data_IF_195415454009
#
_entry.id   IF_195415454009
#
_cell.length_a   1.000
_cell.length_b   1.000
_cell.length_c   1.000
_cell.angle_alpha   90.00
_cell.angle_beta   90.00
_cell.angle_gamma   90.00
#
_symmetry.space_group_name_H-M   'P 1'
#
loop_
_entity.id
_entity.type
_entity.pdbx_description
1 polymer ?
#
# COMPACT_ATOMS: atom_id res chain seq x y z
N UNK A 1 29.43 -34.37 -17.89
CA UNK A 1 29.22 -33.27 -17.81
C UNK A 1 27.62 -33.37 -18.09
N UNK A 2 26.80 -33.17 -17.61
CA UNK A 2 25.06 -32.92 -17.01
C UNK A 2 25.15 -31.67 -18.21
N UNK A 3 24.21 -31.40 -18.77
CA UNK A 3 23.31 -29.93 -19.32
C UNK A 3 22.70 -29.87 -17.90
N UNK A 4 22.97 -28.86 -17.35
CA UNK A 4 21.25 -28.54 -16.80
C UNK A 4 20.56 -27.95 -17.69
N UNK A 5 19.53 -28.85 -17.91
CA UNK A 5 18.30 -28.06 -18.65
C UNK A 5 17.82 -26.99 -18.20
N UNK A 6 18.14 -25.89 -18.94
CA UNK A 6 16.99 -24.63 -18.00
C UNK A 6 15.86 -24.79 -17.87
N UNK A 7 15.13 -25.03 -16.95
CA UNK A 7 13.66 -24.85 -16.69
C UNK A 7 13.11 -23.84 -17.71
N UNK A 8 12.37 -23.47 -18.50
CA UNK A 8 11.86 -22.41 -19.24
C UNK A 8 10.96 -21.70 -18.17
N UNK A 9 11.02 -21.03 -17.87
CA UNK A 9 9.11 -20.32 -17.05
C UNK A 9 8.39 -21.17 -17.69
N UNK A 10 7.16 -21.14 -16.54
CA UNK A 10 5.81 -21.68 -17.35
C UNK A 10 5.18 -20.85 -17.85
N UNK A 11 4.57 -21.11 -18.99
CA UNK A 11 3.50 -20.50 -20.19
C UNK A 11 2.23 -20.34 -19.05
N UNK A 12 0.92 -19.09 -20.01
CA UNK A 12 -0.18 -19.84 -19.51
C UNK A 12 -0.95 -20.65 -19.68
N UNK A 13 -1.05 -21.80 -20.04
CA UNK A 13 -1.14 -23.21 -20.27
C UNK A 13 -0.80 -24.24 -19.23
N UNK A 14 0.46 -24.25 -18.67
CA UNK A 14 1.11 -24.49 -17.70
C UNK A 14 0.70 -23.77 -16.17
N UNK A 15 0.12 -22.94 -15.65
CA UNK A 15 -0.53 -22.43 -15.29
C UNK A 15 -2.03 -22.39 -15.17
N UNK A 16 -2.57 -22.60 -15.98
CA UNK A 16 -3.64 -23.30 -15.93
C UNK A 16 -3.81 -24.86 -15.89
N UNK A 17 -3.24 -25.77 -15.97
CA UNK A 17 -2.70 -27.14 -15.96
C UNK A 17 -2.49 -27.11 -14.36
N UNK A 18 -1.83 -26.13 -13.41
CA UNK A 18 -1.68 -26.16 -12.08
C UNK A 18 -2.65 -26.01 -11.32
N UNK A 19 -3.43 -24.84 -12.23
CA UNK A 19 -4.47 -24.60 -10.94
C UNK A 19 -5.02 -25.23 -11.24
N UNK A 20 -5.73 -26.24 -12.37
CA UNK A 20 -6.75 -27.30 -12.19
C UNK A 20 -6.38 -28.47 -11.36
N UNK A 21 -4.89 -28.76 -11.16
CA UNK A 21 -4.65 -30.37 -10.35
C UNK A 21 -4.73 -29.59 -8.85
N UNK A 22 -4.41 -27.92 -8.59
CA UNK A 22 -4.85 -27.70 -7.38
C UNK A 22 -6.70 -27.88 -6.71
N UNK A 23 -7.27 -27.26 -7.95
CA UNK A 23 -8.57 -27.64 -7.39
C UNK A 23 -9.42 -29.05 -7.33
N UNK A 24 -8.77 -29.70 -8.25
CA UNK A 24 -8.96 -31.21 -8.20
C UNK A 24 -8.33 -31.90 -6.97
N UNK A 25 -7.78 -31.23 -6.05
CA UNK A 25 -7.03 -32.15 -5.25
C UNK A 25 -7.54 -31.10 -3.49
N UNK A 26 -7.71 -30.06 -3.79
CA UNK A 26 -9.00 -29.05 -2.72
C UNK A 26 -9.96 -28.03 -3.39
N UNK A 27 -11.24 -29.06 -3.26
CA UNK A 27 -11.97 -28.31 -3.80
C UNK A 27 -12.73 -27.47 -2.89
N UNK A 28 -12.93 -25.88 -3.35
CA UNK A 28 -13.15 -24.44 -2.88
C UNK A 28 -14.32 -24.71 -2.03
N UNK A 29 -15.48 -25.49 -2.72
CA UNK A 29 -16.43 -25.30 -2.27
C UNK A 29 -16.50 -26.44 -0.74
N UNK A 30 -15.44 -27.69 -0.45
CA UNK A 30 -15.85 -28.62 0.71
C UNK A 30 -14.32 -28.32 1.38
N UNK A 31 -13.19 -27.91 1.09
CA UNK A 31 -11.58 -27.17 1.45
C UNK A 31 -11.43 -26.48 2.89
N UNK A 32 -10.81 -26.48 3.84
CA UNK A 32 -11.34 -25.30 4.55
C UNK A 32 -10.19 -23.90 4.10
N UNK A 33 -10.95 -22.97 3.98
CA UNK A 33 -10.22 -21.88 3.15
C UNK A 33 -8.84 -21.47 3.68
N UNK A 34 -8.68 -21.74 5.12
CA UNK A 34 -6.88 -21.81 5.36
C UNK A 34 -6.14 -22.70 4.60
N UNK A 35 -6.68 -24.22 4.86
CA UNK A 35 -5.57 -24.96 4.02
C UNK A 35 -6.44 -24.79 2.32
N UNK A 36 -6.98 -24.20 1.85
CA UNK A 36 -6.58 -24.07 0.29
C UNK A 36 -5.74 -23.20 0.30
N UNK A 37 -5.40 -21.89 0.96
CA UNK A 37 -4.53 -20.87 0.82
C UNK A 37 -3.35 -21.30 0.96
N UNK A 38 -3.10 -21.87 1.82
CA UNK A 38 -1.98 -23.01 2.00
C UNK A 38 -1.34 -23.74 0.40
N UNK A 39 -2.35 -24.67 0.52
CA UNK A 39 -2.40 -25.23 -0.63
C UNK A 39 -1.58 -24.74 -1.96
N UNK A 40 -2.64 -23.43 -2.38
CA UNK A 40 -1.98 -22.65 -3.22
C UNK A 40 -0.95 -21.72 -3.31
N UNK A 41 -0.54 -21.46 -1.97
CA UNK A 41 1.22 -21.28 -1.90
C UNK A 41 1.61 -21.92 -2.27
N UNK A 42 1.59 -23.40 -1.42
CA UNK A 42 2.85 -24.70 -1.72
C UNK A 42 2.50 -25.01 -3.39
N UNK A 43 1.73 -24.52 -4.17
CA UNK A 43 1.66 -24.69 -6.02
C UNK A 43 2.37 -23.32 -6.28
N UNK A 44 2.99 -22.74 -5.58
CA UNK A 44 3.47 -21.39 -6.36
C UNK A 44 2.55 -20.42 -6.93
N UNK A 45 1.38 -20.79 -6.26
CA UNK A 45 0.19 -19.60 -7.42
C UNK A 45 -0.30 -18.62 -6.36
N UNK A 46 0.56 -18.23 -5.52
CA UNK A 46 0.37 -16.54 -4.62
C UNK A 46 0.79 -15.71 -5.47
N UNK A 47 2.28 -15.80 -5.63
CA UNK A 47 2.77 -14.96 -6.57
C UNK A 47 3.66 -15.72 -7.32
N UNK A 48 2.84 -16.02 -8.55
CA UNK A 48 3.66 -16.91 -10.22
C UNK A 48 5.36 -16.39 -10.11
N UNK A 49 5.07 -14.93 -9.78
CA UNK A 49 6.61 -13.95 -10.35
C UNK A 49 7.60 -14.36 -8.73
N UNK A 50 7.65 -14.59 -7.99
CA UNK A 50 8.32 -15.14 -6.94
C UNK A 50 9.08 -16.52 -7.31
N UNK A 51 10.39 -16.82 -6.06
CA UNK A 51 11.14 -17.44 -6.63
C UNK A 51 10.34 -19.06 -6.34
N UNK A 52 10.42 -20.06 -6.74
CA UNK A 52 9.91 -21.67 -6.36
C UNK A 52 10.25 -21.37 -4.80
N UNK A 53 9.54 -22.00 -4.18
CA UNK A 53 9.47 -21.81 -2.42
C UNK A 53 8.65 -21.15 -1.93
N UNK A 54 8.62 -19.59 -2.32
CA UNK A 54 8.05 -18.70 -1.72
C UNK A 54 7.23 -18.05 -2.28
N UNK A 55 5.86 -18.77 -3.00
CA UNK A 55 5.31 -18.60 -3.28
C UNK A 55 4.88 -18.52 -4.79
N UNK A 56 5.85 -18.77 -5.21
CA UNK A 56 6.17 -18.57 -7.07
C UNK A 56 6.83 -19.60 -7.83
N UNK A 57 6.87 -19.12 -9.18
CA UNK A 57 7.44 -20.25 -9.65
C UNK A 57 8.39 -19.43 -10.77
N UNK A 58 9.27 -18.55 -10.58
CA UNK A 58 9.80 -17.29 -11.36
C UNK A 58 8.80 -17.09 -12.93
N UNK A 59 7.54 -17.45 -12.82
CA UNK A 59 6.83 -17.00 -14.06
C UNK A 59 6.84 -15.76 -14.35
N UNK A 60 6.56 -15.15 -15.70
CA UNK A 60 6.32 -13.53 -15.83
C UNK A 60 4.71 -12.94 -14.88
N UNK A 61 5.24 -12.04 -14.64
CA UNK A 61 4.35 -11.66 -13.72
C UNK A 61 2.91 -11.30 -14.28
N UNK A 62 2.86 -11.00 -15.20
CA UNK A 62 1.86 -10.94 -16.04
C UNK A 62 0.75 -12.43 -16.09
N UNK A 63 1.67 -13.46 -15.53
CA UNK A 63 0.72 -14.29 -15.46
C UNK A 63 -0.49 -14.23 -14.67
N UNK A 64 -0.19 -13.35 -13.53
CA UNK A 64 -0.58 -13.78 -12.12
C UNK A 64 -2.17 -13.58 -12.38
N UNK A 65 -2.84 -12.46 -13.66
CA UNK A 65 -4.05 -12.40 -13.66
C UNK A 65 -4.42 -13.73 -14.41
N UNK A 66 -3.74 -14.75 -15.35
CA UNK A 66 -4.53 -16.30 -15.56
C UNK A 66 -4.61 -17.03 -14.21
N UNK A 67 -4.07 -16.91 -13.24
CA UNK A 67 -4.37 -17.65 -12.19
C UNK A 67 -5.43 -17.43 -11.68
N UNK A 68 -5.33 -15.71 -10.97
CA UNK A 68 -6.26 -15.37 -10.29
C UNK A 68 -8.06 -15.06 -11.00
N UNK A 69 -7.82 -15.61 -12.75
CA UNK A 69 -9.30 -15.25 -12.99
C UNK A 69 -9.73 -16.91 -12.96
N UNK A 70 -8.91 -17.68 -13.28
CA UNK A 70 -9.44 -19.29 -13.15
C UNK A 70 -10.09 -19.75 -11.63
N UNK A 71 -9.26 -18.91 -10.64
CA UNK A 71 -9.87 -19.24 -9.02
C UNK A 71 -10.96 -19.01 -8.62
N UNK A 72 -10.94 -17.58 -9.62
CA UNK A 72 -12.07 -17.02 -9.04
C UNK A 72 -13.46 -17.36 -9.97
N UNK A 73 -13.22 -17.83 -10.92
CA UNK A 73 -14.14 -18.63 -12.06
C UNK A 73 -14.57 -20.03 -10.94
N UNK A 74 -13.49 -21.00 -9.98
CA UNK A 74 -13.74 -21.50 -9.36
C UNK A 74 -14.72 -21.20 -7.79
N UNK A 75 -14.82 -20.03 -7.85
CA UNK A 75 -15.01 -19.87 -6.11
C UNK A 75 -14.06 -19.59 -5.05
N UNK A 76 -12.90 -19.71 -5.68
CA UNK A 76 -12.11 -19.77 -4.46
C UNK A 76 -11.29 -19.01 -3.73
N UNK A 77 -11.50 -19.44 -1.98
CA UNK A 77 -10.88 -18.11 -1.42
C UNK A 77 -9.80 -17.47 -1.89
N UNK A 78 -10.12 -15.93 -1.26
CA UNK A 78 -8.98 -15.27 -1.17
C UNK A 78 -8.46 -14.83 -0.25
N UNK A 79 -7.56 -14.48 0.19
CA UNK A 79 -6.51 -14.38 1.31
C UNK A 79 -6.83 -12.92 1.85
N UNK A 80 -7.86 -12.40 1.84
CA UNK A 80 -8.39 -10.68 2.57
C UNK A 80 -7.23 -9.99 2.02
N UNK A 81 -7.12 -9.49 0.72
CA UNK A 81 -6.15 -8.65 0.29
C UNK A 81 -6.33 -7.22 1.06
N UNK A 82 -7.58 -6.86 1.43
CA UNK A 82 -7.78 -5.39 2.14
C UNK A 82 -7.26 -5.54 2.65
N UNK A 83 -7.31 -6.23 4.12
CA UNK A 83 -6.93 -5.90 5.32
C UNK A 83 -5.20 -6.60 5.40
N UNK A 84 -4.64 -7.07 4.36
CA UNK A 84 -3.35 -7.53 4.44
C UNK A 84 -2.33 -6.85 3.65
N UNK A 85 -3.29 -5.71 2.49
CA UNK A 85 -2.65 -5.18 1.46
C UNK A 85 -1.56 -3.99 2.17
N UNK A 86 -1.22 -3.71 3.06
CA UNK A 86 0.32 -3.20 3.40
C UNK A 86 1.46 -4.28 3.31
N UNK A 87 1.01 -5.21 3.84
CA UNK A 87 2.05 -6.60 3.82
C UNK A 87 2.03 -6.86 2.21
N UNK A 88 1.16 -7.37 1.65
CA UNK A 88 1.27 -8.06 0.29
C UNK A 88 2.06 -6.48 -0.98
N UNK A 89 1.30 -5.45 -0.50
CA UNK A 89 1.62 -4.70 -1.95
C UNK A 89 3.21 -3.82 -1.21
N UNK A 90 3.32 -4.00 -0.42
CA UNK A 90 4.41 -2.87 0.44
C UNK A 90 5.73 -3.98 1.16
N UNK A 91 5.70 -4.49 2.07
CA UNK A 91 6.60 -5.63 2.66
C UNK A 91 7.19 -6.69 1.84
N UNK A 92 6.38 -7.31 1.14
CA UNK A 92 6.27 -8.51 0.81
C UNK A 92 7.73 -8.09 -0.49
N UNK A 93 7.04 -7.20 -1.44
CA UNK A 93 7.85 -6.94 -2.96
C UNK A 93 9.04 -6.78 -2.27
N UNK A 94 8.96 -5.79 -0.71
CA UNK A 94 10.72 -5.20 -0.09
C UNK A 94 11.68 -6.21 0.31
N UNK A 95 11.08 -7.18 1.68
CA UNK A 95 11.78 -8.66 1.71
C UNK A 95 12.55 -9.47 0.56
N UNK A 96 11.43 -9.55 -0.32
CA UNK A 96 11.52 -10.44 -1.92
C UNK A 96 13.14 -9.68 -2.38
N UNK A 97 13.16 -8.59 -2.40
CA UNK A 97 13.73 -7.76 -3.30
C UNK A 97 15.51 -7.57 -2.27
N UNK A 98 15.19 -7.08 -0.92
CA UNK A 98 16.47 -6.67 0.34
C UNK A 98 16.80 -7.65 1.28
N UNK A 99 15.82 -8.75 1.46
CA UNK A 99 15.76 -9.88 2.46
C UNK A 99 16.89 -10.87 2.31
N UNK A 100 17.40 -11.55 3.22
CA UNK A 100 18.00 -12.57 3.15
C UNK A 100 17.21 -13.93 2.73
N UNK A 101 17.75 -15.13 2.67
CA UNK A 101 16.91 -16.01 2.16
C UNK A 101 16.14 -16.52 3.63
N UNK A 102 16.70 -16.69 4.66
CA UNK A 102 16.61 -16.75 5.97
C UNK A 102 14.88 -15.93 6.32
N UNK A 103 14.88 -15.03 6.22
CA UNK A 103 14.26 -13.83 6.15
C UNK A 103 12.60 -13.89 5.46
N UNK A 104 13.28 -13.62 3.97
CA UNK A 104 12.39 -14.58 2.96
C UNK A 104 11.70 -15.59 3.39
N UNK A 105 12.27 -17.03 3.62
CA UNK A 105 11.60 -17.76 4.17
C UNK A 105 10.44 -17.74 5.84
N UNK A 106 11.19 -16.57 6.55
CA UNK A 106 10.82 -16.77 7.47
C UNK A 106 8.83 -16.02 7.07
N UNK A 107 9.04 -14.91 6.50
CA UNK A 107 8.06 -13.67 6.81
C UNK A 107 7.16 -14.16 5.93
N UNK A 108 7.39 -14.57 4.12
CA UNK A 108 6.97 -14.39 3.53
C UNK A 108 5.34 -14.84 3.54
N UNK A 109 5.44 -16.45 3.49
CA UNK A 109 4.49 -17.05 4.17
C UNK A 109 3.72 -16.43 4.64
N UNK A 110 3.21 -16.13 5.95
CA UNK A 110 2.64 -16.15 6.56
C UNK A 110 1.88 -14.85 6.56
N UNK A 111 2.58 -13.89 5.97
CA UNK A 111 2.46 -12.79 5.59
C UNK A 111 0.91 -13.09 4.29
N UNK A 112 1.80 -13.30 3.03
CA UNK A 112 0.59 -13.88 2.21
C UNK A 112 -0.60 -14.82 2.72
N UNK A 113 -0.47 -15.10 3.59
CA UNK A 113 -2.10 -16.13 4.32
C UNK A 113 -2.42 -15.55 4.85
N UNK A 114 -2.37 -14.22 5.86
CA UNK A 114 -3.15 -13.60 6.40
C UNK A 114 -2.85 -13.49 7.70
N UNK A 115 -1.82 -14.65 8.28
CA UNK A 115 -1.53 -14.72 10.14
C UNK A 115 -1.04 -14.12 10.09
N UNK A 116 0.09 -13.10 9.71
CA UNK A 116 0.77 -12.27 10.22
C UNK A 116 0.50 -10.75 9.44
N UNK A 117 -0.86 -10.06 10.35
CA UNK A 117 -0.71 -8.47 9.30
C UNK A 117 0.43 -7.38 9.67
N UNK A 118 0.65 -6.54 9.03
CA UNK A 118 1.84 -5.83 8.72
C UNK A 118 1.00 -4.35 8.58
N UNK A 119 2.26 -3.48 9.61
CA UNK A 119 1.93 -1.82 9.38
C UNK A 119 3.63 -1.40 8.97
N UNK A 120 3.06 -0.23 8.69
CA UNK A 120 4.49 0.96 7.88
C UNK A 120 4.35 1.64 9.08
N UNK A 121 5.81 1.89 9.97
CA UNK A 121 6.60 2.72 10.64
C UNK A 121 7.54 3.65 9.90
N UNK A 122 7.12 4.40 9.29
CA UNK A 122 7.99 5.67 8.38
C UNK A 122 6.98 6.97 8.72
N UNK A 123 6.03 7.19 8.74
CA UNK A 123 5.95 8.64 8.79
C UNK A 123 6.57 9.54 10.44
N UNK A 124 6.83 10.61 11.01
CA UNK A 124 6.56 11.01 12.48
C UNK A 124 5.87 12.54 12.80
N UNK A 125 5.57 12.80 13.42
CA UNK A 125 4.52 14.38 13.57
C UNK A 125 5.75 15.89 13.07
N UNK A 126 7.33 15.29 13.03
CA UNK A 126 8.14 15.75 12.36
C UNK A 126 8.38 15.77 11.01
N UNK A 127 8.03 14.54 10.51
CA UNK A 127 9.13 14.37 9.09
C UNK A 127 7.81 12.86 8.76
N UNK A 128 6.52 14.05 7.56
CA UNK A 128 5.64 13.54 6.73
C UNK A 128 6.28 13.53 5.51
N UNK A 129 5.81 14.72 4.62
CA UNK A 129 6.49 15.31 3.20
C UNK A 129 7.69 14.92 3.09
N UNK A 130 8.79 15.32 3.75
CA UNK A 130 10.11 15.29 4.14
C UNK A 130 10.28 14.39 5.22
N UNK A 131 10.24 13.05 4.84
CA UNK A 131 10.25 11.37 5.46
C UNK A 131 11.75 11.92 5.61
N UNK A 132 12.50 11.87 5.00
CA UNK A 132 14.57 11.94 4.84
C UNK A 132 14.63 11.96 6.33
N UNK A 133 14.13 13.50 7.07
CA UNK A 133 14.24 14.41 7.89
C UNK A 133 14.03 13.17 9.45
N UNK A 134 13.28 12.26 9.46
CA UNK A 134 12.81 11.26 10.21
C UNK A 134 14.38 11.04 11.59
N UNK A 135 13.46 11.44 12.87
CA UNK A 135 14.35 11.58 14.51
C UNK A 135 13.93 10.26 14.56
N UNK A 136 13.45 9.25 14.54
CA UNK A 136 13.42 8.01 15.29
C UNK A 136 14.84 7.11 14.75
N UNK A 137 15.46 7.05 16.58
CA UNK A 137 16.63 6.27 16.61
C UNK A 137 16.73 5.31 16.52
N UNK A 138 18.31 4.96 16.04
CA UNK A 138 18.31 3.21 16.30
C UNK A 138 20.14 3.11 16.60
N UNK A 139 19.98 2.67 17.73
CA UNK A 139 21.54 2.63 18.48
C UNK A 139 22.21 0.98 18.35
N UNK A 140 22.86 0.65 18.12
CA UNK A 140 23.89 -0.51 18.37
C UNK A 140 23.93 -0.69 20.04
N UNK A 141 23.31 -1.60 20.65
CA UNK A 141 23.75 -2.37 22.14
C UNK A 141 25.26 -2.77 22.08
N UNK A 142 25.55 -3.02 23.18
CA UNK A 142 26.94 -4.35 23.11
C UNK A 142 27.10 -5.58 22.82
N UNK A 143 26.07 -5.77 22.54
CA UNK A 143 25.61 -7.27 21.99
C UNK A 143 25.12 -7.25 20.84
N UNK A 144 25.59 -6.43 19.28
CA UNK A 144 25.36 -6.20 17.68
C UNK A 144 23.51 -6.48 17.41
N UNK A 145 22.94 -5.70 18.75
CA UNK A 145 21.44 -5.90 18.41
C UNK A 145 21.01 -4.37 18.37
N UNK A 146 19.81 -4.06 18.11
CA UNK A 146 19.24 -2.61 17.48
C UNK A 146 18.62 -2.42 19.01
N UNK A 147 18.48 -0.93 19.19
CA UNK A 147 17.44 -0.62 20.27
C UNK A 147 16.97 1.25 19.52
N UNK A 148 15.75 1.18 19.85
CA UNK A 148 14.80 1.66 18.81
C UNK A 148 14.27 2.47 19.92
N UNK A 149 14.40 4.15 19.95
CA UNK A 149 13.15 4.96 20.73
C UNK A 149 12.73 6.00 19.45
N UNK A 150 11.82 6.29 19.83
CA UNK A 150 11.13 7.53 18.51
C UNK A 150 9.51 6.84 18.83
N UNK A 151 9.13 8.11 17.62
CA UNK A 151 7.64 8.11 17.40
C UNK A 151 7.23 8.11 16.26
N UNK A 152 6.36 7.13 15.92
CA UNK A 152 5.57 7.19 14.46
C UNK A 152 4.18 7.63 14.42
N UNK A 153 3.61 7.91 13.20
CA UNK A 153 2.54 8.59 13.07
C UNK A 153 1.57 8.17 12.15
N UNK A 154 0.45 8.45 11.69
CA UNK A 154 -0.35 7.85 10.54
C UNK A 154 0.34 6.56 9.93
N UNK A 155 -0.24 5.69 11.62
CA UNK A 155 0.30 4.17 10.95
C UNK A 155 -0.70 3.60 11.06
N UNK A 156 -1.13 3.19 9.52
CA UNK A 156 -2.43 1.95 9.31
C UNK A 156 -2.47 0.61 10.12
N UNK A 157 -3.47 0.28 10.40
CA UNK A 157 -3.49 -0.80 11.19
C UNK A 157 -2.58 -1.77 12.37
N UNK A 158 -2.20 -0.30 13.21
CA UNK A 158 -0.98 -0.82 13.72
C UNK A 158 -1.04 -1.90 14.71
N UNK A 159 -3.00 -1.66 15.10
CA UNK A 159 -3.50 -2.21 16.46
C UNK A 159 -3.84 -3.23 16.02
N UNK A 160 -4.01 -3.97 14.71
CA UNK A 160 -3.61 -5.28 15.15
C UNK A 160 -2.33 -6.06 14.13
N UNK A 161 -1.45 -4.96 13.80
CA UNK A 161 -0.19 -5.31 13.36
C UNK A 161 0.76 -6.68 13.96
N UNK A 162 1.07 -7.75 13.75
CA UNK A 162 2.01 -8.64 14.29
C UNK A 162 3.78 -8.01 14.19
N UNK A 163 3.67 -7.55 12.69
CA UNK A 163 4.92 -7.02 12.02
C UNK A 163 4.77 -5.67 11.60
N UNK A 164 6.09 -4.83 11.78
CA UNK A 164 6.04 -3.82 10.96
C UNK A 164 7.28 -3.41 10.32
N UNK A 165 7.40 -2.43 8.84
CA UNK A 165 8.35 -2.06 7.72
C UNK A 165 8.20 -0.94 8.89
N UNK A 166 9.73 -0.57 9.14
CA UNK A 166 9.99 0.48 10.01
C UNK A 166 11.91 0.92 9.55
N UNK A 167 11.22 2.23 9.64
CA UNK A 167 12.67 3.05 9.40
C UNK A 167 13.08 3.53 10.23
N UNK A 168 14.41 3.89 10.37
CA UNK A 168 14.92 4.48 11.55
C UNK A 168 16.38 4.98 11.41
N UNK A 169 16.78 6.13 12.10
CA UNK A 169 18.25 6.94 12.10
C UNK A 169 19.38 6.29 12.87
N UNK A 170 20.45 5.87 11.82
CA UNK A 170 21.38 5.06 12.81
C UNK A 170 22.51 5.98 12.51
N UNK A 171 22.81 6.62 12.32
CA UNK A 171 23.96 7.76 11.92
C UNK A 171 23.11 9.35 11.52
N UNK A 172 23.63 10.29 12.70
CA UNK A 172 22.79 11.45 12.40
C UNK A 172 23.97 12.64 11.71
N UNK A 173 25.47 12.09 11.73
CA UNK A 173 26.56 12.56 10.97
C UNK A 173 26.83 12.77 9.63
N UNK A 174 25.82 11.95 8.73
CA UNK A 174 25.49 11.81 7.42
C UNK A 174 24.81 12.84 7.06
N UNK A 175 24.47 12.89 5.60
CA UNK A 175 23.03 13.48 4.53
C UNK A 175 22.16 12.87 5.05
N UNK A 176 20.81 13.49 5.33
CA UNK A 176 19.48 12.86 6.14
C UNK A 176 19.21 11.53 5.27
N UNK A 177 18.92 11.25 4.28
CA UNK A 177 19.46 9.99 3.14
C UNK A 177 20.23 9.36 3.03
N UNK A 178 21.20 9.32 4.01
CA UNK A 178 22.32 8.03 3.83
C UNK A 178 22.46 7.26 5.41
N UNK A 179 22.02 8.77 6.51
CA UNK A 179 21.74 7.93 7.66
C UNK A 179 20.72 7.24 8.52
N UNK A 180 19.83 6.50 7.46
CA UNK A 180 18.72 6.18 7.32
C UNK A 180 18.91 4.56 7.18
N UNK A 181 18.37 3.73 8.59
CA UNK A 181 18.28 2.09 8.08
C UNK A 181 17.03 1.48 8.24
N UNK A 182 16.56 0.62 7.61
CA UNK A 182 15.71 -0.92 7.45
C UNK A 182 15.48 -1.82 8.45
N UNK A 183 14.20 -1.81 9.23
CA UNK A 183 14.26 -2.62 10.09
C UNK A 183 12.68 -3.65 9.86
N UNK A 184 12.14 -5.08 10.24
CA UNK A 184 11.61 -5.36 10.31
C UNK A 184 11.04 -5.61 12.22
N UNK A 185 10.49 -4.91 12.50
CA UNK A 185 9.68 -4.49 13.98
C UNK A 185 8.97 -5.33 14.10
N UNK A 186 8.78 -6.34 15.30
CA UNK A 186 8.00 -7.04 16.12
C UNK A 186 7.33 -5.90 16.97
N UNK A 187 5.78 -6.18 16.19
CA UNK A 187 5.07 -5.39 17.36
C UNK A 187 4.70 -5.25 18.57
N UNK A 188 4.79 -6.77 18.97
CA UNK A 188 4.23 -6.99 20.29
C UNK A 188 5.36 -6.76 20.96
N UNK A 189 6.54 -6.51 20.93
CA UNK A 189 8.13 -6.09 21.91
C UNK A 189 6.93 -4.77 22.76
N UNK A 190 7.48 -5.14 24.32
CA UNK A 190 6.79 -4.77 25.20
C UNK A 190 7.01 -2.72 25.39
N UNK A 191 8.62 -2.25 24.62
CA UNK A 191 8.60 -0.94 24.39
C UNK A 191 7.89 -0.31 22.96
N UNK A 192 6.80 -1.28 22.28
CA UNK A 192 5.79 -0.86 21.20
C UNK A 192 4.65 -0.63 22.48
N UNK A 193 3.89 0.73 21.82
CA UNK A 193 2.80 1.28 22.43
C UNK A 193 1.80 1.58 21.53
N UNK A 194 0.71 1.47 21.37
CA UNK A 194 0.22 2.05 19.84
C UNK A 194 -1.33 2.42 20.57
N UNK A 195 -1.42 3.82 19.85
CA UNK A 195 -2.46 4.92 20.43
C UNK A 195 -3.37 4.74 19.14
N UNK A 196 -4.59 5.29 19.40
CA UNK A 196 -5.48 5.64 18.29
C UNK A 196 -5.57 6.79 18.09
N UNK A 197 -5.54 7.03 16.60
CA UNK A 197 -5.40 8.53 16.24
C UNK A 197 -7.17 8.98 15.82
N UNK A 198 -7.73 9.60 16.38
CA UNK A 198 -9.03 9.78 16.25
C UNK A 198 -9.06 10.95 15.07
N UNK A 199 -9.69 10.35 13.73
CA UNK A 199 -9.84 11.59 12.85
C UNK A 199 -10.65 12.33 12.80
N UNK A 200 -10.88 12.86 11.57
CA UNK A 200 -12.15 14.11 11.75
C UNK A 200 -13.91 13.35 11.22
N UNK A 201 -13.20 12.17 10.80
CA UNK A 201 -14.27 10.82 10.41
C UNK A 201 -14.84 10.50 11.89
N UNK A 202 -13.96 10.35 12.82
CA UNK A 202 -14.68 9.49 14.12
C UNK A 202 -13.93 8.32 14.32
N UNK A 203 -13.89 7.98 13.11
CA UNK A 203 -12.16 6.75 12.87
C UNK A 203 -11.21 7.03 13.28
N UNK A 204 -10.72 6.16 13.52
CA UNK A 204 -8.93 5.79 13.91
C UNK A 204 -8.06 4.47 13.46
N UNK A 205 -8.60 4.21 12.31
CA UNK A 205 -7.41 3.77 11.28
C UNK A 205 -6.27 3.36 11.46
N UNK A 206 -5.96 4.88 11.41
CA UNK A 206 -4.64 5.08 12.05
C UNK A 206 -4.31 5.30 13.41
N UNK A 207 -2.91 4.84 13.51
CA UNK A 207 -2.34 5.19 14.84
C UNK A 207 -0.97 6.44 15.50
N UNK A 208 -0.97 6.52 16.16
CA UNK A 208 0.76 6.44 16.80
C UNK A 208 1.50 5.40 17.58
N UNK A 209 2.09 5.54 16.97
CA UNK A 209 3.43 4.22 17.62
C UNK A 209 4.32 5.10 18.16
N UNK A 210 4.79 4.58 19.67
CA UNK A 210 5.59 5.20 20.63
C UNK A 210 6.75 4.01 20.51
N UNK A 211 7.99 4.27 20.40
CA UNK A 211 8.77 3.23 20.67
C UNK A 211 9.69 3.53 21.84
N UNK A 212 9.85 2.72 22.86
CA UNK A 212 10.66 3.06 23.98
C UNK A 212 11.44 2.01 24.25
N UNK A 213 12.93 1.71 23.92
CA UNK A 213 14.04 0.52 23.79
C UNK A 213 13.56 -0.57 23.21
N UNK A 214 12.62 -0.37 22.26
CA UNK A 214 12.30 -1.31 21.48
C UNK A 214 13.22 -2.17 20.79
N UNK A 215 13.48 -3.71 21.03
CA UNK A 215 15.03 -4.21 20.75
C UNK A 215 14.60 -5.25 19.38
N UNK A 216 15.57 -4.91 18.68
CA UNK A 216 15.72 -5.40 17.07
C UNK A 216 16.76 -6.30 17.15
N UNK A 217 16.43 -7.14 17.09
CA UNK A 217 17.97 -8.03 16.23
C UNK A 217 18.79 -7.75 14.74
N UNK A 218 19.66 -7.67 14.56
CA UNK A 218 20.47 -7.15 13.33
C UNK A 218 19.83 -8.25 12.71
N UNK A 219 19.55 -9.64 12.84
CA UNK A 219 18.77 -10.75 11.95
C UNK A 219 17.70 -9.89 11.63
N UNK A 220 17.13 -8.77 11.70
CA UNK A 220 15.81 -8.31 11.19
C UNK A 220 15.67 -7.11 10.63
N UNK A 221 17.15 -6.89 9.98
CA UNK A 221 17.38 -5.71 9.74
C UNK A 221 17.57 -5.79 7.92
N UNK A 222 16.38 -5.05 7.51
CA UNK A 222 16.54 -5.41 5.65
C UNK A 222 17.53 -4.66 4.71
N UNK A 223 18.42 -5.35 4.10
CA UNK A 223 19.39 -4.22 3.66
C UNK A 223 20.45 -4.40 4.06
N UNK A 224 21.49 -3.18 3.71
CA UNK A 224 22.58 -2.99 4.34
C UNK A 224 22.42 -1.06 5.47
N UNK A 225 23.18 -1.38 6.65
CA UNK A 225 23.51 0.10 7.27
C UNK A 225 23.51 1.31 6.41
N UNK A 226 22.92 2.40 6.75
CA UNK A 226 22.74 3.61 6.00
C UNK A 226 21.91 3.47 5.11
N UNK A 227 21.73 2.11 4.40
CA UNK A 227 21.11 2.41 2.59
C UNK A 227 19.30 1.84 2.80
N UNK A 228 18.74 2.37 3.85
CA UNK A 228 17.30 2.29 4.68
C UNK A 228 16.39 2.90 3.70
N UNK A 229 17.49 4.20 3.23
CA UNK A 229 16.34 5.23 2.08
C UNK A 229 16.09 4.33 0.57
N UNK A 230 17.13 3.72 0.29
CA UNK A 230 16.70 3.23 -1.12
C UNK A 230 15.59 1.73 -0.76
N UNK A 231 15.91 1.12 0.13
CA UNK A 231 15.26 0.04 0.73
C UNK A 231 13.37 0.85 0.95
N UNK A 232 13.30 1.81 1.51
CA UNK A 232 12.11 2.87 1.95
C UNK A 232 11.42 3.30 -0.02
N UNK A 233 12.39 3.65 -0.92
CA UNK A 233 12.23 4.32 -2.07
C UNK A 233 11.37 3.08 -2.93
N UNK A 234 11.66 1.68 -2.67
CA UNK A 234 11.40 0.88 -3.02
C UNK A 234 9.81 0.33 -2.26
N UNK A 235 9.96 0.55 -1.12
CA UNK A 235 8.42 0.42 -0.92
C UNK A 235 7.63 1.57 -0.68
N UNK A 236 7.87 2.39 -1.37
CA UNK A 236 7.32 3.84 -1.71
C UNK A 236 6.35 3.57 -3.14
N UNK A 237 7.13 3.15 -3.70
CA UNK A 237 7.11 2.82 -5.14
C UNK A 237 6.35 1.65 -5.42
N UNK A 238 6.12 0.49 -4.72
CA UNK A 238 5.37 -0.53 -4.53
C UNK A 238 3.90 -0.07 -4.15
N UNK A 239 3.83 0.69 -2.57
CA UNK A 239 2.53 1.70 -2.66
C UNK A 239 1.99 2.28 -3.78
N UNK A 240 2.48 2.88 -4.32
CA UNK A 240 1.65 3.80 -5.27
C UNK A 240 1.54 2.92 -6.53
N UNK A 241 2.05 1.41 -7.17
CA UNK A 241 1.26 0.62 -7.36
C UNK A 241 0.00 -0.07 -6.98
N UNK A 242 0.25 -0.87 -5.68
CA UNK A 242 -1.32 -1.24 -5.00
C UNK A 242 -2.10 -0.50 -4.97
N UNK A 243 -1.76 1.31 -4.81
CA UNK A 243 -2.90 2.05 -4.67
C UNK A 243 -3.43 1.88 -6.32
N UNK A 244 -2.96 2.16 -7.15
CA UNK A 244 -2.96 2.94 -9.08
C UNK A 244 -3.43 1.53 -9.27
N UNK A 245 -3.07 0.33 -9.41
CA UNK A 245 -2.51 -0.50 -9.96
C UNK A 245 -4.31 -1.46 -10.23
N UNK A 246 -4.64 -1.11 -9.35
CA UNK A 246 -5.90 -2.91 -9.31
C UNK A 246 -7.25 -2.06 -10.37
N UNK A 247 -8.16 -2.98 -11.08
CA UNK A 247 -8.78 -2.83 -12.17
C UNK A 247 -10.19 -2.69 -11.83
N UNK A 248 -10.13 -1.01 -12.24
CA UNK A 248 -11.42 -0.39 -12.03
C UNK A 248 -12.51 -0.60 -12.99
N UNK A 249 -13.73 -0.94 -12.60
CA UNK A 249 -15.07 -1.30 -13.80
C UNK A 249 -14.94 -0.03 -14.03
N UNK A 250 -16.01 0.23 -15.16
CA UNK A 250 -16.47 1.93 -15.68
C UNK A 250 -17.77 1.40 -14.66
N UNK A 251 -17.71 3.24 -14.10
CA UNK A 251 -18.59 3.89 -12.63
C UNK A 251 -18.39 2.86 -11.20
N UNK A 252 -17.04 2.20 -11.31
CA UNK A 252 -16.44 2.17 -10.37
C UNK A 252 -15.82 3.20 -9.19
N UNK A 253 -16.12 3.02 -7.94
CA UNK A 253 -16.17 3.78 -6.94
C UNK A 253 -16.56 5.19 -6.52
N UNK A 254 -16.87 6.59 -6.18
CA UNK A 254 -17.31 7.53 -5.72
C UNK A 254 -18.04 7.66 -7.03
N UNK A 255 -17.86 8.12 -8.21
CA UNK A 255 -18.36 7.94 -9.51
C UNK A 255 -19.70 7.17 -9.81
N UNK A 256 -19.56 5.91 -9.26
CA UNK A 256 -20.37 4.86 -9.60
C UNK A 256 -21.93 5.36 -8.62
N UNK A 257 -21.14 5.81 -6.86
CA UNK A 257 -22.03 6.08 -6.21
C UNK A 257 -22.87 7.47 -6.46
N UNK A 258 -22.29 8.22 -6.71
CA UNK A 258 -22.94 9.34 -7.18
C UNK A 258 -23.69 9.40 -8.41
N UNK A 259 -23.32 8.49 -9.38
CA UNK A 259 -24.36 8.33 -10.74
C UNK A 259 -25.58 7.70 -10.40
N UNK A 260 -25.70 6.57 -9.02
CA UNK A 260 -26.59 5.78 -8.79
C UNK A 260 -27.54 6.91 -7.90
N UNK A 261 -27.02 7.60 -7.41
CA UNK A 261 -27.82 8.58 -6.72
C UNK A 261 -28.53 9.58 -7.35
N UNK A 262 -27.98 10.26 -8.55
CA UNK A 262 -28.86 10.46 -9.49
C UNK A 262 -29.72 9.98 -10.42
N UNK A 263 -29.77 8.80 -10.46
CA UNK A 263 -30.67 7.79 -10.90
C UNK A 263 -31.54 7.43 -10.04
N UNK A 264 -31.63 7.15 -8.60
CA UNK A 264 -32.84 7.53 -8.01
C UNK A 264 -33.63 8.25 -7.41
N UNK A 265 -32.81 9.57 -7.49
CA UNK A 265 -33.20 10.82 -6.83
C UNK A 265 -33.56 11.80 -7.86
N UNK A 266 -34.30 11.68 -8.71
CA UNK A 266 -34.83 12.64 -9.59
C UNK A 266 -35.72 13.82 -8.91
N UNK A 267 -35.71 13.88 -8.19
CA UNK A 267 -36.40 15.33 -7.31
C UNK A 267 -35.62 16.06 -6.93
N UNK A 268 -34.22 15.80 -7.24
CA UNK A 268 -32.83 16.60 -6.85
C UNK A 268 -31.90 17.21 -7.72
N UNK A 269 -32.54 16.92 -8.88
CA UNK A 269 -31.72 17.04 -10.75
C UNK A 269 -31.95 18.24 -10.95
N UNK A 270 -31.10 19.65 -11.15
CA UNK A 270 -30.96 20.61 -11.65
C UNK A 270 -29.66 20.29 -12.68
N UNK A 271 -29.87 21.83 -13.62
CA UNK A 271 -29.71 21.48 -15.23
C UNK A 271 -27.97 21.34 -14.97
N UNK A 272 -27.28 22.76 -13.55
CA UNK A 272 -26.01 22.74 -13.30
C UNK A 272 -25.52 21.50 -12.85
N UNK A 273 -26.28 21.01 -11.84
CA UNK A 273 -25.69 19.94 -11.33
C UNK A 273 -25.61 18.92 -12.18
N UNK A 274 -26.44 18.24 -12.98
CA UNK A 274 -26.00 17.49 -14.27
C UNK A 274 -25.03 17.97 -15.63
N UNK A 275 -24.63 18.88 -15.31
CA UNK A 275 -23.70 19.45 -16.52
C UNK A 275 -22.12 18.79 -15.29
N UNK A 276 -22.27 19.85 -14.37
CA UNK A 276 -20.95 19.09 -13.19
C UNK A 276 -20.60 17.19 -13.03
N UNK A 277 -21.52 16.82 -13.09
CA UNK A 277 -21.72 15.12 -12.66
C UNK A 277 -21.13 14.54 -14.08
N UNK A 278 -21.84 14.98 -15.13
CA UNK A 278 -21.39 14.61 -16.12
C UNK A 278 -19.49 14.92 -16.96
N UNK A 279 -19.09 16.03 -16.10
CA UNK A 279 -17.95 16.66 -16.13
C UNK A 279 -17.11 15.46 -15.69
N UNK A 280 -17.28 15.29 -14.37
CA UNK A 280 -16.33 14.52 -12.98
C UNK A 280 -16.90 12.90 -13.78
N UNK A 281 -17.65 12.66 -14.29
CA UNK A 281 -17.91 11.43 -14.53
C UNK A 281 -16.78 11.03 -16.07
N UNK A 282 -16.71 12.46 -16.81
CA UNK A 282 -15.96 12.08 -17.86
C UNK A 282 -14.39 12.07 -17.58
N UNK A 283 -13.68 12.68 -16.30
CA UNK A 283 -12.78 12.60 -15.80
C UNK A 283 -12.31 11.53 -15.15
N UNK A 284 -13.33 10.87 -13.98
CA UNK A 284 -12.89 9.85 -13.90
C UNK A 284 -12.99 8.35 -14.95
N UNK A 285 -13.53 8.58 -16.39
CA UNK A 285 -13.92 7.51 -17.07
C UNK A 285 -11.82 8.04 -17.40
N UNK A 286 -11.44 8.80 -17.97
CA UNK A 286 -10.56 9.48 -18.70
C UNK A 286 -9.51 8.58 -17.51
N UNK A 287 -9.69 9.32 -15.81
CA UNK A 287 -8.30 8.62 -15.38
C UNK A 287 -8.48 6.77 -15.29
N UNK A 288 -9.50 6.39 -14.98
CA UNK A 288 -9.85 4.83 -15.35
C UNK A 288 -9.12 4.22 -16.60
N UNK A 289 -9.25 4.97 -17.52
CA UNK A 289 -7.90 4.21 -19.01
C UNK A 289 -7.13 4.60 -18.99
N UNK A 290 -6.72 5.95 -18.47
CA UNK A 290 -5.04 6.14 -17.92
C UNK A 290 -4.48 4.90 -16.76
N UNK A 291 -5.20 4.93 -16.07
CA UNK A 291 -4.50 3.86 -15.19
C UNK A 291 -4.97 2.26 -15.72
N UNK A 292 -5.55 2.06 -16.60
CA UNK A 292 -5.13 0.87 -17.33
C UNK A 292 -4.04 1.13 -18.03
N UNK A 293 -3.58 2.29 -19.05
CA UNK A 293 -2.32 2.31 -19.75
C UNK A 293 -1.39 2.03 -18.78
N UNK A 294 -1.22 2.62 -17.47
CA UNK A 294 -0.03 2.25 -16.10
C UNK A 294 0.33 1.02 -16.01
N UNK A 295 -1.17 0.52 -15.80
CA UNK A 295 -1.10 -0.78 -15.83
C UNK A 295 -0.63 -1.69 -16.96
N UNK A 296 -0.79 -2.03 -18.00
CA UNK A 296 -0.09 -1.90 -19.08
C UNK A 296 1.46 -2.01 -19.31
N UNK A 297 2.11 -0.68 -18.89
CA UNK A 297 3.34 -0.47 -18.99
C UNK A 297 3.75 -1.52 -17.77
N UNK A 298 3.36 -1.26 -16.49
CA UNK A 298 3.97 -2.39 -15.41
C UNK A 298 4.50 -3.56 -16.00
N UNK A 299 3.02 -4.01 -16.67
CA UNK A 299 3.57 -5.50 -17.23
C UNK A 299 4.03 -5.93 -17.81
N UNK A 300 4.62 -5.00 -18.97
CA UNK A 300 5.66 -4.11 -19.61
C UNK A 300 7.28 -4.29 -18.92
N UNK A 301 7.03 -4.29 -17.50
CA UNK A 301 8.06 -3.87 -16.61
C UNK A 301 8.79 -2.47 -17.25
N UNK A 302 7.94 -1.58 -17.06
CA UNK A 302 8.21 -0.15 -17.65
C UNK A 302 7.54 0.58 -16.92
N UNK A 303 7.91 0.18 -15.32
CA UNK A 303 7.41 1.16 -14.35
C UNK A 303 7.46 3.09 -14.47
N UNK A 304 6.95 4.05 -14.79
CA UNK A 304 7.37 5.17 -14.68
C UNK A 304 7.15 6.26 -13.66
N UNK A 305 7.53 7.33 -13.59
CA UNK A 305 6.69 8.09 -12.41
C UNK A 305 5.33 8.42 -12.89
N UNK A 306 4.26 8.05 -13.64
CA UNK A 306 3.39 8.60 -14.06
C UNK A 306 2.40 8.24 -13.25
N UNK A 307 2.58 7.20 -11.87
CA UNK A 307 1.65 6.83 -10.71
C UNK A 307 1.52 7.63 -10.19
N UNK A 308 2.37 9.12 -9.94
CA UNK A 308 2.42 9.81 -9.23
C UNK A 308 0.85 10.92 -9.74
N UNK A 309 0.93 11.21 -11.02
CA UNK A 309 -0.20 11.52 -11.87
C UNK A 309 -1.29 11.30 -11.47
N UNK A 310 -1.26 9.95 -11.59
CA UNK A 310 -2.69 8.81 -11.39
C UNK A 310 -3.04 9.35 -10.02
N UNK A 311 -2.07 9.07 -8.25
CA UNK A 311 -2.69 9.57 -7.79
C UNK A 311 -3.23 10.79 -7.24
N UNK A 312 -2.60 12.19 -7.95
CA UNK A 312 -3.16 13.49 -8.14
C UNK A 312 -4.62 13.41 -8.50
N UNK A 313 -4.48 12.75 -9.90
CA UNK A 313 -6.14 12.46 -10.15
C UNK A 313 -7.08 11.98 -9.17
N UNK A 314 -6.56 10.74 -9.09
CA UNK A 314 -7.38 10.37 -7.50
C UNK A 314 -7.97 11.13 -6.68
N UNK A 315 -6.91 11.99 -5.47
CA UNK A 315 -7.11 12.49 -4.99
C UNK A 315 -8.20 13.53 -5.36
N UNK A 316 -8.02 14.77 -6.52
CA UNK A 316 -8.84 15.69 -6.92
C UNK A 316 -10.27 15.13 -7.23
N UNK A 317 -10.28 13.75 -7.60
CA UNK A 317 -11.80 13.48 -8.23
C UNK A 317 -12.75 13.02 -6.81
N UNK A 318 -11.59 12.02 -6.03
CA UNK A 318 -12.56 11.64 -5.09
C UNK A 318 -12.94 12.71 -4.13
N UNK A 319 -12.43 14.15 -3.54
CA UNK A 319 -12.84 15.02 -3.21
C UNK A 319 -13.80 16.02 -3.81
N UNK A 320 -13.76 16.00 -5.32
CA UNK A 320 -14.48 16.86 -5.87
C UNK A 320 -16.00 16.29 -6.27
N UNK A 321 -16.09 14.77 -6.40
CA UNK A 321 -16.76 14.02 -6.46
C UNK A 321 -17.69 13.82 -4.95
N UNK A 322 -17.58 13.76 -3.88
CA UNK A 322 -17.91 13.29 -3.05
C UNK A 322 -18.56 14.82 -2.19
N UNK A 323 -17.83 15.77 -2.77
CA UNK A 323 -18.80 17.00 -2.65
C UNK A 323 -19.90 17.48 -3.33
N UNK A 324 -19.77 17.01 -4.34
CA UNK A 324 -20.98 17.10 -5.29
C UNK A 324 -22.27 16.01 -4.94
N UNK A 325 -21.77 15.19 -4.45
CA UNK A 325 -22.48 13.82 -3.72
C UNK A 325 -23.22 14.61 -2.65
N UNK A 326 -22.65 15.60 -1.62
CA UNK A 326 -23.21 16.07 -0.63
C UNK A 326 -24.12 17.62 -1.24
N UNK A 327 -23.87 18.51 -2.37
CA UNK A 327 -24.28 19.30 -2.52
C UNK A 327 -25.98 18.35 -3.37
N UNK A 328 -25.69 17.80 -3.93
CA UNK A 328 -27.13 17.23 -4.39
C UNK A 328 -27.73 16.40 -3.42
N UNK A 329 -27.74 16.13 -2.27
CA UNK A 329 -28.31 15.41 -0.97
C UNK A 329 -28.75 16.38 -0.13
N UNK A 330 -28.14 17.88 -0.86
CA UNK A 330 -28.97 19.08 0.50
C UNK A 330 -28.59 18.81 1.85
N UNK A 331 -30.03 18.88 2.45
CA UNK A 331 -29.55 18.78 3.76
C UNK A 331 -29.16 17.38 4.33
N UNK A 332 -29.89 16.12 4.04
CA UNK A 332 -29.33 15.31 3.65
C UNK A 332 -27.84 14.50 3.70
N UNK A 333 -27.21 15.56 3.03
CA UNK A 333 -25.92 15.24 2.61
C UNK A 333 -25.12 15.73 3.90
N UNK A 334 -25.59 16.48 4.74
CA UNK A 334 -24.84 17.24 5.76
C UNK A 334 -25.14 15.96 7.11
N UNK A 335 -25.80 15.48 7.15
CA UNK A 335 -26.10 13.66 7.96
C UNK A 335 -25.15 13.49 7.64
N UNK A 336 -24.33 13.28 9.42
CA UNK A 336 -23.70 11.89 9.87
C UNK A 336 -24.23 10.96 10.98
N UNK A 337 -24.07 9.52 9.90
CA UNK A 337 -24.40 8.48 10.81
C UNK A 337 -23.93 8.38 12.55
N UNK A 338 -22.79 8.23 12.83
CA UNK A 338 -22.24 8.22 13.62
C UNK A 338 -20.54 8.44 14.31
N UNK A 339 -20.97 9.66 14.79
CA UNK A 339 -19.08 9.69 15.41
C UNK A 339 -18.74 9.03 16.41
N UNK A 340 -18.83 7.92 17.10
CA UNK A 340 -18.81 6.61 17.87
C UNK A 340 -17.12 6.37 17.48
N UNK A 341 -16.29 6.36 18.17
CA UNK A 341 -14.80 6.58 18.08
C UNK A 341 -14.44 4.76 17.53
N UNK A 342 -14.22 4.26 16.01
CA UNK A 342 -14.29 3.03 15.92
C UNK A 342 -12.88 2.66 15.68
N UNK A 343 -12.31 1.81 15.73
CA UNK A 343 -11.02 0.97 14.98
C UNK A 343 -11.24 0.25 13.71
N UNK A 344 -11.85 0.25 12.72
CA UNK A 344 -11.76 -0.52 11.87
C UNK A 344 -10.24 -1.34 11.23
N UNK A 345 -10.17 -2.24 10.97
CA UNK A 345 -9.27 -2.92 9.78
C UNK A 345 -9.06 -2.76 8.67
N UNK A 346 -10.55 -2.61 8.41
CA UNK A 346 -10.49 -2.05 6.70
C UNK A 346 -10.99 -1.18 6.86
N UNK A 347 -10.88 -0.27 6.06
CA UNK A 347 -11.62 1.63 5.48
C UNK A 347 -12.81 0.81 4.42
N UNK A 348 -13.97 1.17 5.01
CA UNK A 348 -15.51 0.87 4.06
C UNK A 348 -15.51 2.28 3.97
N UNK A 349 -14.62 2.81 2.33
CA UNK A 349 -14.37 4.05 1.40
C UNK A 349 -16.23 4.51 0.95
N UNK A 350 -16.84 2.95 0.63
CA UNK A 350 -18.51 2.88 -0.10
C UNK A 350 -19.59 2.82 0.14
N UNK A 351 -19.38 2.02 1.63
CA UNK A 351 -20.59 1.96 2.44
C UNK A 351 -21.25 2.43 3.53
N UNK A 352 -20.11 3.93 3.55
CA UNK A 352 -20.60 4.82 4.53
C UNK A 352 -21.66 6.03 4.17
N UNK A 353 -22.13 7.09 4.58
CA UNK A 353 -22.58 8.23 4.04
C UNK A 353 -22.18 9.05 3.33
N UNK A 354 -22.85 10.13 2.68
CA UNK A 354 -22.22 10.97 1.61
C UNK A 354 -21.12 11.86 2.66
N UNK A 355 -21.41 12.23 3.83
CA UNK A 355 -20.97 13.29 5.12
C UNK A 355 -19.11 12.44 5.11
N UNK A 356 -19.33 10.98 5.34
CA UNK A 356 -18.25 10.54 5.62
C UNK A 356 -17.44 10.12 4.44
N UNK A 357 -17.79 9.99 2.98
CA UNK A 357 -16.91 9.80 2.10
C UNK A 357 -16.05 11.63 1.79
N UNK A 358 -17.34 12.71 1.69
CA UNK A 358 -16.61 14.29 1.83
C UNK A 358 -15.11 14.09 2.89
N UNK A 359 -15.60 13.67 4.26
CA UNK A 359 -14.46 14.17 5.39
C UNK A 359 -12.93 13.07 4.79
N UNK A 360 -13.32 11.79 4.46
CA UNK A 360 -12.00 11.17 4.55
C UNK A 360 -11.59 11.64 3.37
N UNK A 361 -12.29 11.68 2.37
CA UNK A 361 -11.73 12.19 0.79
C UNK A 361 -10.62 13.26 1.09
N UNK A 362 -10.66 14.22 1.87
CA UNK A 362 -9.70 14.66 2.46
C UNK A 362 -8.11 14.48 2.92
N UNK A 363 -8.36 13.27 3.32
CA UNK A 363 -7.01 12.80 3.38
C UNK A 363 -6.43 12.38 2.08
N UNK A 364 -7.01 11.96 1.00
CA UNK A 364 -6.63 11.61 -0.09
C UNK A 364 -5.35 12.66 -0.75
N UNK A 365 -5.41 13.87 -0.68
CA UNK A 365 -4.49 14.72 -0.98
C UNK A 365 -2.91 15.17 -0.08
N UNK A 366 -3.18 14.16 0.96
CA UNK A 366 -1.73 14.49 2.07
C UNK A 366 -1.22 12.73 2.37
N UNK A 367 -2.33 11.32 2.37
CA UNK A 367 -1.77 10.22 2.02
C UNK A 367 -1.27 9.92 0.98
N UNK A 368 0.29 8.81 0.95
CA UNK A 368 0.59 8.57 -0.12
C UNK A 368 1.33 9.55 -1.10
N UNK A 369 1.99 10.39 -0.41
CA UNK A 369 2.51 11.61 -0.96
C UNK A 369 1.77 12.82 -1.08
N UNK A 370 1.69 13.85 -0.40
CA UNK A 370 1.01 14.98 -0.30
C UNK A 370 0.56 15.43 -2.11
N UNK A 371 -0.53 16.19 -2.40
CA UNK A 371 -0.75 16.53 -3.72
C UNK A 371 0.85 17.41 -4.70
N UNK A 372 1.50 18.41 -3.64
CA UNK A 372 2.41 19.06 -4.07
C UNK A 372 3.78 18.69 -3.86
N UNK A 373 3.99 17.05 -3.25
CA UNK A 373 5.05 16.33 -3.52
C UNK A 373 5.26 16.00 -4.51
N UNK A 374 4.30 15.05 -5.10
CA UNK A 374 3.46 14.79 -6.05
C UNK A 374 3.33 15.45 -7.86
N UNK A 375 3.30 16.82 -7.53
CA UNK A 375 3.56 17.82 -8.74
C UNK A 375 5.10 18.22 -9.17
N UNK A 376 5.70 17.90 -7.89
CA UNK A 376 6.98 18.43 -7.73
C UNK A 376 7.69 16.67 -8.72
N UNK A 377 7.55 15.70 -8.82
CA UNK A 377 7.67 14.77 -8.93
C UNK A 377 7.26 14.53 -10.46
N UNK A 378 5.79 14.86 -10.90
CA UNK A 378 5.57 15.14 -12.80
C UNK A 378 6.73 16.02 -12.70
N UNK A 379 6.71 17.07 -12.25
CA UNK A 379 7.47 18.33 -12.42
C UNK A 379 8.52 17.62 -13.08
N UNK A 380 9.03 17.05 -12.34
CA UNK A 380 10.57 16.92 -12.56
C UNK A 380 10.73 15.66 -13.20
N UNK A 381 10.36 14.38 -12.89
CA UNK A 381 10.74 13.19 -13.34
C UNK A 381 9.94 13.14 -15.08
N UNK A 382 8.44 13.38 -15.20
CA UNK A 382 7.80 13.50 -16.38
C UNK A 382 7.84 14.44 -17.35
N UNK A 383 7.98 15.43 -16.82
CA UNK A 383 8.15 16.84 -17.44
C UNK A 383 9.21 17.43 -17.73
N UNK A 384 10.63 16.65 -17.09
CA UNK A 384 11.87 17.04 -17.26
C UNK A 384 12.40 18.49 -16.58
N UNK A 385 11.14 18.89 -15.94
CA UNK A 385 11.58 20.12 -15.88
C UNK A 385 12.87 20.48 -14.41
N UNK A 386 13.44 21.59 -14.40
CA UNK A 386 14.60 21.65 -13.18
C UNK A 386 13.98 21.41 -11.80
N UNK A 387 15.36 20.65 -11.10
CA UNK A 387 14.41 20.27 -9.36
C UNK A 387 14.87 21.87 -8.85
N UNK A 388 14.24 22.07 -7.31
CA UNK A 388 14.35 23.19 -6.74
C UNK A 388 15.67 22.75 -5.95
N UNK A 389 16.33 24.17 -5.89
CA UNK A 389 17.61 24.84 -5.60
C UNK A 389 17.91 23.75 -4.02
N UNK A 390 18.36 23.14 -3.54
CA UNK A 390 18.41 22.00 -2.09
C UNK A 390 19.77 23.13 -1.87
N UNK A 391 20.14 23.59 -0.42
CA UNK A 391 20.76 23.95 0.25
C UNK A 391 21.42 23.04 1.30
N UNK A 392 20.45 22.05 1.55
CA UNK A 392 20.63 21.20 2.82
C UNK A 392 21.22 19.67 2.07
N UNK A 393 21.41 19.57 1.32
CA UNK A 393 21.58 18.38 0.45
C UNK A 393 23.07 17.52 0.82
N UNK A 394 23.69 18.32 1.51
CA UNK A 394 24.71 18.24 1.70
C UNK A 394 25.07 17.84 3.00
N UNK A 395 24.37 18.62 4.05
CA UNK A 395 24.64 18.86 5.20
C UNK A 395 24.55 17.58 5.97
N UNK A 396 24.84 17.51 6.97
CA UNK A 396 24.79 16.35 8.31
C UNK A 396 23.44 16.53 8.71
N UNK A 397 22.64 15.69 8.81
CA UNK A 397 21.17 15.85 9.63
C UNK A 397 21.45 16.62 10.71
N UNK A 398 22.41 16.09 11.29
CA UNK A 398 21.94 16.92 13.15
C UNK A 398 22.28 19.03 12.62
N UNK A 399 22.77 18.98 11.36
CA UNK A 399 23.14 20.39 10.96
C UNK A 399 21.95 21.14 10.44
N UNK A 400 20.64 20.07 10.10
CA UNK A 400 19.68 20.66 9.72
C UNK A 400 18.51 21.06 10.55
N UNK A 401 18.19 22.66 10.23
CA UNK A 401 17.11 23.32 10.90
C UNK A 401 15.91 22.65 11.14
N UNK A 402 15.48 22.47 12.63
CA UNK A 402 14.12 21.55 12.63
C UNK A 402 12.94 22.31 12.90
#
# INVERSE_FOLDING_TARGET
MARTEATTAPDADALRRRVAGLLAAHDPATTDPAAFLQARFDAGLAWVHYPEGLGGLDAPRALQAVVDAELEAAGAPDNDPQRIGIGLGMAAPTILRYGTDEQKRRFLRPLWLGEEVWCQLFSEPGAGSDLAALATRAVRDGGGDWVIDGQKVWTSSAHVARWAILIARTDPDVPKHRGITYFLCDMTDPGVEVRPLRQITGEAEFNEVFLSGVRIPDSHRLGEIGDGWRVAQTTLMNERVAIGGGRVPREGGLIGILARTWRERPELRTHDLHQRLLGLWTEAEAARLAGERLRQQLVAGQPGPEGSAMKLAFARLNQEISGLEVELLGEEGLLYDDWTLRRPEIVDFAGRDAGYRYLRAKGNSIEGGTSEVLLNIVAERVLGLPPEPRTDKYLPWKELAR
#
